data_IF_972204798764
#
_entry.id   IF_972204798764
#
_cell.length_a   1.000
_cell.length_b   1.000
_cell.length_c   1.000
_cell.angle_alpha   90.00
_cell.angle_beta   90.00
_cell.angle_gamma   90.00
#
_symmetry.space_group_name_H-M   'P 1'
#
loop_
_entity.id
_entity.type
_entity.pdbx_description
1 polymer ?
#
# COMPACT_ATOMS: atom_id res chain seq x y z
N UNK A 1 15.36 1.39 12.17
CA UNK A 1 15.37 2.39 13.40
C UNK A 1 16.19 3.05 13.16
N UNK A 2 15.63 4.51 14.14
CA UNK A 2 15.90 5.72 14.85
C UNK A 2 17.46 5.40 15.16
N UNK A 3 18.35 4.72 16.08
CA UNK A 3 19.19 4.86 15.86
C UNK A 3 19.97 5.08 15.28
N UNK A 4 19.69 4.37 14.02
CA UNK A 4 20.63 3.95 12.78
C UNK A 4 20.63 5.32 11.69
N UNK A 5 20.10 6.58 12.38
CA UNK A 5 19.91 8.04 11.52
C UNK A 5 21.08 8.59 12.30
N UNK A 6 22.10 8.22 11.71
CA UNK A 6 23.44 8.68 12.18
C UNK A 6 23.84 10.11 11.93
N UNK A 7 22.77 11.26 10.83
CA UNK A 7 22.46 12.08 10.49
C UNK A 7 21.67 13.26 11.59
N UNK A 8 20.94 12.46 12.76
CA UNK A 8 20.29 13.23 13.70
C UNK A 8 21.01 13.05 15.02
N UNK A 9 21.01 14.21 15.75
CA UNK A 9 21.33 14.34 17.44
C UNK A 9 21.27 12.88 17.94
N UNK A 10 22.11 12.54 18.46
CA UNK A 10 21.69 11.45 19.86
C UNK A 10 20.19 11.86 20.72
N UNK A 11 20.31 12.85 21.15
CA UNK A 11 19.21 13.58 21.91
C UNK A 11 17.79 13.01 21.00
N UNK A 12 18.05 13.79 19.66
CA UNK A 12 16.56 13.42 19.01
C UNK A 12 16.63 12.29 18.71
N UNK A 13 17.53 11.27 18.59
CA UNK A 13 17.12 9.24 18.08
C UNK A 13 16.40 8.94 19.08
N UNK A 14 16.89 9.49 20.45
CA UNK A 14 16.50 8.88 21.80
C UNK A 14 14.86 9.65 21.75
N UNK A 15 14.20 10.84 21.59
CA UNK A 15 12.93 11.03 21.58
C UNK A 15 12.18 10.73 20.64
N UNK A 16 12.83 10.33 19.83
CA UNK A 16 12.28 9.90 18.76
C UNK A 16 11.95 7.86 19.07
N UNK A 17 12.88 7.21 19.63
CA UNK A 17 12.37 6.35 20.02
C UNK A 17 11.29 5.92 21.56
N UNK A 18 11.42 7.52 22.28
CA UNK A 18 10.38 7.24 23.18
C UNK A 18 8.96 7.45 22.27
N UNK A 19 8.78 8.37 21.23
CA UNK A 19 7.47 9.12 20.73
C UNK A 19 6.85 7.80 19.62
N UNK A 20 8.28 7.42 18.97
CA UNK A 20 7.38 7.34 17.95
C UNK A 20 8.43 5.44 17.11
N UNK A 21 7.61 5.03 16.74
CA UNK A 21 8.04 3.51 16.27
C UNK A 21 8.06 3.37 14.42
N UNK A 22 9.31 3.45 14.08
CA UNK A 22 8.96 2.64 12.77
C UNK A 22 8.30 1.96 12.17
N UNK A 23 7.11 1.58 11.99
CA UNK A 23 6.53 0.32 11.40
C UNK A 23 7.16 -0.45 10.34
N UNK A 24 6.87 -1.40 10.08
CA UNK A 24 7.36 -2.81 9.24
C UNK A 24 6.11 -3.91 8.74
N UNK A 25 6.23 -3.91 7.62
CA UNK A 25 4.98 -5.12 7.27
C UNK A 25 5.93 -6.73 7.63
N UNK A 26 5.49 -7.24 7.48
CA UNK A 26 6.31 -9.11 7.88
C UNK A 26 5.53 -9.75 6.52
N UNK A 27 6.83 -10.57 5.86
CA UNK A 27 6.28 -11.25 4.98
C UNK A 27 6.27 -12.43 4.98
N UNK A 28 4.84 -12.89 5.32
CA UNK A 28 3.85 -14.13 6.28
C UNK A 28 4.55 -15.25 4.97
N UNK A 29 4.56 -14.50 3.30
CA UNK A 29 4.50 -15.59 2.63
C UNK A 29 4.86 -14.94 1.15
N UNK A 30 5.42 -15.58 0.50
CA UNK A 30 6.05 -14.84 -1.26
C UNK A 30 6.00 -16.48 -2.09
N UNK A 31 4.80 -16.10 -3.04
CA UNK A 31 4.93 -16.85 -4.02
C UNK A 31 5.28 -15.83 -5.28
N UNK A 32 6.16 -16.94 -5.95
CA UNK A 32 6.49 -16.34 -6.96
C UNK A 32 6.27 -17.43 -8.57
N UNK A 33 5.78 -16.65 -9.50
CA UNK A 33 5.06 -17.42 -10.03
C UNK A 33 6.39 -18.55 -11.13
N UNK A 34 6.41 -19.30 -12.09
CA UNK A 34 6.63 -20.65 -12.26
C UNK A 34 7.01 -20.24 -13.94
N UNK A 35 6.31 -19.00 -14.26
CA UNK A 35 6.02 -18.62 -15.69
C UNK A 35 6.07 -17.50 -16.36
N UNK A 36 6.06 -16.67 -15.12
CA UNK A 36 6.51 -14.96 -15.78
C UNK A 36 7.26 -14.70 -14.16
N UNK A 37 7.76 -13.28 -14.18
CA UNK A 37 8.54 -12.20 -13.20
C UNK A 37 7.48 -11.81 -12.12
N UNK A 38 6.24 -12.40 -11.73
CA UNK A 38 5.17 -11.67 -11.13
C UNK A 38 5.37 -12.60 -9.55
N UNK A 39 4.78 -12.03 -8.66
CA UNK A 39 5.56 -12.20 -6.77
C UNK A 39 4.17 -11.89 -6.53
N UNK A 40 3.57 -12.95 -5.57
CA UNK A 40 2.49 -12.46 -4.71
C UNK A 40 2.92 -12.43 -3.32
N UNK A 41 3.10 -10.89 -2.61
CA UNK A 41 3.34 -11.24 -1.14
C UNK A 41 1.61 -11.28 -0.14
N UNK A 42 1.78 -12.10 0.89
CA UNK A 42 1.31 -11.93 2.01
C UNK A 42 1.62 -11.06 3.20
N UNK A 43 1.26 -10.12 3.44
CA UNK A 43 1.94 -9.00 4.72
C UNK A 43 1.19 -9.33 5.94
N UNK A 44 1.88 -9.41 6.86
CA UNK A 44 0.89 -9.51 8.31
C UNK A 44 1.30 -8.11 8.59
N UNK A 45 0.06 -7.61 9.21
CA UNK A 45 0.34 -6.05 9.74
C UNK A 45 0.64 -6.38 11.01
N UNK A 46 0.86 -5.31 11.83
CA UNK A 46 1.26 -4.70 13.77
C UNK A 46 0.32 -5.75 14.49
N UNK A 47 -1.17 -5.23 13.77
CA UNK A 47 -2.49 -6.20 14.73
C UNK A 47 -2.49 -6.92 13.98
N UNK A 48 -1.47 -7.77 13.59
CA UNK A 48 -2.22 -10.00 13.10
C UNK A 48 -2.76 -9.60 11.84
N UNK A 49 -3.25 -8.73 11.67
CA UNK A 49 -4.28 -8.91 10.30
C UNK A 49 -3.38 -9.34 8.88
N UNK A 50 -4.09 -9.27 7.73
CA UNK A 50 -3.35 -9.63 6.39
C UNK A 50 -3.48 -9.40 5.41
N UNK A 51 -2.77 -8.95 4.64
CA UNK A 51 -3.24 -8.62 2.78
C UNK A 51 -2.27 -8.75 2.12
N UNK A 52 -2.92 -8.60 1.03
CA UNK A 52 -1.91 -9.33 -0.50
C UNK A 52 -1.60 -7.80 -0.98
N UNK A 53 -0.68 -8.56 -1.88
CA UNK A 53 0.33 -7.61 -2.98
C UNK A 53 0.82 -8.31 -3.62
N UNK A 54 0.73 -7.38 -5.04
CA UNK A 54 1.13 -8.28 -6.24
C UNK A 54 2.25 -7.69 -7.28
N UNK A 55 3.42 -8.08 -7.28
CA UNK A 55 4.42 -7.62 -8.24
C UNK A 55 3.80 -8.11 -9.71
N UNK A 56 4.43 -7.54 -10.69
CA UNK A 56 4.16 -7.43 -11.71
C UNK A 56 5.06 -7.07 -12.73
N UNK A 57 5.54 -7.80 -13.43
CA UNK A 57 6.58 -7.05 -14.23
C UNK A 57 6.02 -7.07 -15.61
N UNK A 58 6.47 -5.96 -16.51
CA UNK A 58 5.90 -5.39 -17.79
C UNK A 58 7.09 -5.13 -18.24
N UNK A 59 7.09 -4.78 -19.83
CA UNK A 59 8.30 -4.41 -20.55
C UNK A 59 8.42 -2.43 -20.22
N UNK A 60 7.34 -2.52 -19.80
CA UNK A 60 7.18 -0.94 -19.36
C UNK A 60 7.88 -0.74 -18.00
N UNK A 61 8.37 -1.59 -17.42
CA UNK A 61 8.07 -1.37 -16.00
C UNK A 61 7.52 -2.20 -14.77
N UNK A 62 7.66 -1.98 -13.48
CA UNK A 62 7.65 -2.94 -12.80
C UNK A 62 5.84 -2.12 -12.06
N UNK A 63 5.15 -3.06 -11.74
CA UNK A 63 3.30 -2.54 -11.39
C UNK A 63 3.29 -3.61 -10.14
N UNK A 64 3.37 -3.07 -9.38
CA UNK A 64 2.57 -3.06 -7.81
C UNK A 64 1.14 -3.11 -7.28
N UNK A 65 0.38 -4.05 -7.27
CA UNK A 65 -1.05 -4.01 -6.71
C UNK A 65 -1.17 -3.84 -5.48
N UNK A 66 -2.10 -3.05 -4.79
CA UNK A 66 -1.79 -3.12 -3.15
C UNK A 66 -3.08 -3.13 -2.86
N UNK A 67 -3.21 -3.63 -1.87
CA UNK A 67 -4.42 -3.81 -0.83
C UNK A 67 -4.75 -2.58 -0.01
N UNK A 68 -5.85 -2.09 0.01
CA UNK A 68 -6.52 -0.71 0.71
C UNK A 68 -7.49 -0.75 1.85
N UNK A 69 -7.71 -1.85 2.45
CA UNK A 69 -8.59 -2.40 3.14
C UNK A 69 -7.85 -3.75 3.61
N UNK A 70 -8.60 -4.26 4.72
CA UNK A 70 -8.25 -5.64 5.51
C UNK A 70 -9.82 -5.96 5.52
N UNK A 71 -9.68 -7.16 3.85
CA UNK A 71 -11.46 -7.62 3.84
C UNK A 71 -11.95 -6.36 2.91
N UNK A 72 -13.35 -6.62 2.87
CA UNK A 72 -14.06 -5.43 2.17
C UNK A 72 -15.45 -5.98 2.05
N UNK A 73 -16.40 -4.79 2.29
CA UNK A 73 -17.76 -4.73 2.73
C UNK A 73 -18.48 -4.79 1.53
N UNK A 74 -18.22 -4.72 0.37
CA UNK A 74 -18.75 -4.25 -1.16
C UNK A 74 -19.56 -5.44 -1.67
N UNK A 75 -19.05 -6.51 -1.36
CA UNK A 75 -20.11 -7.70 -1.72
C UNK A 75 -19.86 -8.18 -3.10
N UNK A 76 -19.16 -7.65 -3.67
CA UNK A 76 -18.99 -8.15 -4.89
C UNK A 76 -19.12 -9.78 -5.43
N UNK A 77 -20.35 -10.53 -5.84
CA UNK A 77 -20.64 -11.95 -5.82
C UNK A 77 -19.07 -12.80 -6.16
N UNK A 78 -18.53 -12.56 -7.03
CA UNK A 78 -16.94 -12.88 -7.91
C UNK A 78 -15.47 -12.59 -6.95
N UNK A 79 -16.16 -11.95 -6.02
CA UNK A 79 -14.91 -11.01 -5.11
C UNK A 79 -14.50 -12.47 -3.99
N UNK A 80 -13.29 -13.43 -3.90
CA UNK A 80 -12.78 -13.56 -2.75
C UNK A 80 -12.70 -12.76 -1.70
N UNK A 81 -12.10 -11.45 -1.77
CA UNK A 81 -12.08 -10.50 -0.47
C UNK A 81 -12.79 -10.24 0.10
N UNK A 82 -14.49 -10.36 -0.03
CA UNK A 82 -15.57 -10.27 1.15
C UNK A 82 -15.48 -11.68 1.48
N UNK A 83 -15.28 -12.38 1.06
CA UNK A 83 -15.66 -13.93 1.93
C UNK A 83 -15.34 -13.71 3.32
N UNK A 84 -14.50 -13.10 3.73
CA UNK A 84 -14.40 -13.05 5.67
C UNK A 84 -14.35 -11.64 5.67
N UNK A 85 -15.71 -10.86 4.92
CA UNK A 85 -15.76 -9.84 5.88
C UNK A 85 -14.52 -8.78 5.30
N UNK A 86 -15.37 -7.66 6.49
CA UNK A 86 -14.46 -5.95 6.28
C UNK A 86 -14.00 -6.10 8.08
N UNK A 87 -12.85 -5.98 8.03
CA UNK A 87 -12.52 -5.36 9.41
C UNK A 87 -12.49 -4.30 9.54
N UNK A 88 -11.48 -3.25 8.93
CA UNK A 88 -10.89 -2.38 9.20
C UNK A 88 -10.35 -1.33 7.83
N UNK A 89 -10.17 -0.57 7.47
CA UNK A 89 -9.45 0.28 6.66
C UNK A 89 -7.61 0.33 6.92
N UNK A 90 -6.84 0.41 5.87
CA UNK A 90 -5.62 0.61 5.77
C UNK A 90 -5.34 2.31 5.89
N UNK A 91 -4.22 2.08 6.98
CA UNK A 91 -3.98 3.73 7.41
C UNK A 91 -2.60 4.21 5.83
N UNK A 92 -2.41 5.16 5.35
CA UNK A 92 -1.64 5.47 4.51
C UNK A 92 -0.39 5.57 4.91
N UNK A 93 0.21 4.89 5.90
CA UNK A 93 1.53 4.29 5.94
C UNK A 93 1.64 2.75 5.60
N UNK A 94 0.40 1.90 5.96
CA UNK A 94 0.17 0.68 5.25
C UNK A 94 0.06 0.45 3.96
N UNK A 95 -0.21 1.76 3.29
CA UNK A 95 -0.73 1.27 1.92
C UNK A 95 0.90 1.64 1.19
N UNK A 96 1.66 2.52 1.93
CA UNK A 96 3.10 2.96 1.21
C UNK A 96 4.14 1.95 1.97
N UNK A 97 4.04 1.37 2.83
CA UNK A 97 4.45 0.10 3.60
C UNK A 97 4.78 -1.31 2.36
N UNK A 98 3.30 -1.53 2.38
CA UNK A 98 3.25 -2.53 0.64
C UNK A 98 4.23 -2.38 0.03
N UNK A 99 4.60 -0.91 -0.52
CA UNK A 99 5.57 -0.61 -1.96
C UNK A 99 6.96 -0.63 -1.16
N UNK A 100 7.36 0.01 0.00
CA UNK A 100 8.85 -0.53 0.90
C UNK A 100 9.08 -1.56 1.13
N UNK A 101 8.03 -2.49 1.09
CA UNK A 101 8.92 -3.68 1.68
C UNK A 101 8.82 -4.84 0.60
N UNK A 102 7.58 -4.33 -0.77
CA UNK A 102 8.28 -5.08 -1.86
C UNK A 102 9.75 -4.44 -2.34
N UNK A 103 9.86 -3.43 -2.89
CA UNK A 103 11.07 -2.85 -3.24
C UNK A 103 11.71 -2.95 -2.35
N UNK A 104 12.39 -3.63 -1.64
CA UNK A 104 13.29 -4.15 -0.66
C UNK A 104 13.69 -5.71 -0.47
N UNK A 105 12.62 -5.82 -0.81
CA UNK A 105 12.66 -7.64 -0.87
C UNK A 105 12.89 -8.43 -2.48
N UNK A 106 12.84 -7.22 -3.48
CA UNK A 106 12.72 -7.74 -4.79
C UNK A 106 14.03 -6.97 -5.48
N UNK A 107 14.31 -5.64 -4.94
CA UNK A 107 15.81 -4.96 -5.04
C UNK A 107 15.30 -4.28 -6.24
N UNK A 108 14.08 -4.10 -6.78
CA UNK A 108 13.66 -3.06 -7.53
C UNK A 108 12.92 -2.19 -7.17
N UNK A 109 12.87 -0.90 -7.87
CA UNK A 109 12.00 0.44 -8.16
C UNK A 109 10.65 -0.38 -8.44
N UNK A 110 9.55 -0.01 -8.37
CA UNK A 110 8.08 0.12 -8.72
C UNK A 110 7.75 1.40 -9.50
N UNK A 111 7.42 1.19 -10.62
CA UNK A 111 7.05 2.13 -11.89
C UNK A 111 5.90 2.28 -11.75
N UNK A 112 5.06 1.98 -11.36
CA UNK A 112 3.16 2.10 -11.05
C UNK A 112 2.54 1.52 -10.37
N UNK A 113 1.51 1.76 -9.77
CA UNK A 113 0.47 1.52 -8.69
C UNK A 113 -0.76 1.28 -9.13
N UNK A 114 -1.50 -0.34 -8.69
CA UNK A 114 -2.76 -0.31 -8.78
C UNK A 114 -3.61 -0.49 -7.67
N UNK A 115 -4.49 -0.07 -7.46
CA UNK A 115 -5.64 -0.38 -6.13
C UNK A 115 -6.73 -1.12 -6.47
N UNK A 116 -5.91 -2.46 -6.48
CA UNK A 116 -7.08 -3.28 -7.13
C UNK A 116 -6.73 -4.64 -6.11
N UNK A 117 -6.25 -4.53 -5.13
CA UNK A 117 -6.11 -5.66 -4.21
C UNK A 117 -6.75 -5.89 -3.62
N UNK A 118 -7.31 -6.66 -2.54
CA UNK A 118 -8.46 -5.94 -0.87
C UNK A 118 -8.39 -5.16 -0.94
N UNK A 119 -9.83 -4.98 -0.46
CA UNK A 119 -10.71 -3.89 -0.46
C UNK A 119 -10.88 -2.38 -1.51
N UNK A 120 -12.26 -1.87 -1.13
CA UNK A 120 -13.06 -1.04 -1.93
C UNK A 120 -11.85 0.68 -1.63
N UNK A 121 -10.74 0.84 -2.88
CA UNK A 121 -10.32 2.00 -1.96
C UNK A 121 -11.00 3.50 -1.76
N UNK A 122 -12.04 3.34 -2.57
CA UNK A 122 -13.37 5.06 -2.31
C UNK A 122 -14.09 4.57 -1.27
N UNK A 123 -13.98 3.35 -0.61
CA UNK A 123 -14.37 3.53 0.86
C UNK A 123 -13.56 3.75 1.65
N UNK A 124 -11.94 3.55 1.78
CA UNK A 124 -11.12 4.04 2.61
C UNK A 124 -10.83 5.14 2.10
N UNK A 125 -11.88 6.32 1.42
CA UNK A 125 -11.58 7.59 0.75
C UNK A 125 -10.25 8.67 1.45
N UNK A 126 -10.29 8.62 2.59
CA UNK A 126 -9.58 9.79 3.35
C UNK A 126 -8.36 9.44 3.46
N UNK A 127 -8.03 8.02 3.57
CA UNK A 127 -6.70 7.27 3.90
C UNK A 127 -5.53 7.20 2.56
N UNK A 128 -6.34 7.04 1.42
CA UNK A 128 -6.23 6.48 0.43
C UNK A 128 -5.93 8.00 -0.59
N UNK A 129 -6.29 9.20 -0.49
CA UNK A 129 -6.57 10.95 -0.85
C UNK A 129 -5.05 11.04 0.14
N UNK A 130 -4.95 10.95 1.41
CA UNK A 130 -3.56 11.22 2.11
C UNK A 130 -2.45 10.09 1.68
N UNK A 131 -2.66 9.01 1.12
CA UNK A 131 -1.35 8.25 0.52
C UNK A 131 -1.53 8.65 -1.23
N UNK A 132 -2.05 9.78 -1.53
CA UNK A 132 -1.53 10.19 -2.84
C UNK A 132 -0.64 11.34 -2.53
N UNK A 133 -1.02 12.07 -1.92
CA UNK A 133 -0.58 13.03 -0.98
C UNK A 133 0.85 13.14 -1.03
N UNK A 134 0.96 11.81 -0.15
CA UNK A 134 2.61 11.84 -0.04
C UNK A 134 3.35 10.78 -0.65
N UNK A 135 2.96 10.12 -1.30
CA UNK A 135 3.46 9.26 -2.59
C UNK A 135 3.89 10.53 -3.88
N UNK A 136 3.28 11.20 -3.95
CA UNK A 136 3.48 12.48 -4.81
C UNK A 136 4.66 13.64 -4.27
N UNK A 137 4.48 13.79 -3.13
CA UNK A 137 5.44 14.92 -2.51
C UNK A 137 6.88 14.69 -3.16
N UNK A 138 7.62 15.71 -3.14
CA UNK A 138 8.90 15.82 -3.40
C UNK A 138 9.49 15.61 -2.36
N UNK A 139 9.43 15.48 -1.18
CA UNK A 139 10.22 14.82 0.27
C UNK A 139 9.98 13.36 0.40
N UNK A 140 8.97 12.99 -0.78
CA UNK A 140 8.60 11.47 -0.47
C UNK A 140 9.09 10.61 -1.79
N UNK A 141 8.05 9.85 -2.58
CA UNK A 141 8.84 9.01 -3.29
C UNK A 141 8.82 9.33 -4.88
N UNK A 142 7.77 10.65 -4.96
CA UNK A 142 7.82 11.58 -6.11
C UNK A 142 7.32 11.48 -7.22
N UNK A 143 6.84 9.71 -6.94
CA UNK A 143 5.53 8.94 -8.30
C UNK A 143 4.69 10.16 -8.52
N UNK A 144 4.79 10.87 -9.70
CA UNK A 144 3.80 11.29 -9.89
C UNK A 144 2.04 10.55 -10.42
N UNK A 145 0.65 10.90 -10.08
CA UNK A 145 -0.05 10.06 -9.81
C UNK A 145 -1.10 9.73 -11.49
N UNK A 146 -0.04 9.73 -12.16
CA UNK A 146 -0.35 9.39 -13.69
C UNK A 146 0.45 7.68 -13.81
N UNK A 147 0.72 7.36 -13.05
CA UNK A 147 1.68 6.06 -12.82
C UNK A 147 1.02 5.52 -11.59
N UNK A 148 -0.27 5.39 -11.20
CA UNK A 148 -1.22 5.53 -10.15
C UNK A 148 -2.95 5.17 -10.86
N UNK A 149 -3.47 3.68 -10.87
CA UNK A 149 -4.40 3.25 -11.24
C UNK A 149 -5.23 3.18 -9.78
N UNK A 150 -6.66 3.33 -9.54
CA UNK A 150 -7.61 3.47 -9.00
C UNK A 150 -8.97 2.63 -9.43
N UNK A 151 -9.03 1.14 -8.90
CA UNK A 151 -10.19 0.47 -9.41
C UNK A 151 -10.89 0.96 -8.58
N UNK A 152 -12.16 0.72 -8.89
CA UNK A 152 -13.41 0.71 -7.94
C UNK A 152 -15.09 0.10 -8.35
N UNK A 153 -15.66 -0.44 -7.29
CA UNK A 153 -16.90 -0.87 -7.61
C UNK A 153 -17.57 -0.16 -7.81
N UNK A 154 -17.66 1.27 -7.76
CA UNK A 154 -18.77 2.41 -8.31
C UNK A 154 -19.44 3.09 -7.14
N UNK A 155 -18.38 3.44 -5.92
CA UNK A 155 -19.13 4.52 -5.07
C UNK A 155 -19.43 6.45 -5.66
N UNK A 156 -20.49 6.24 -6.83
CA UNK A 156 -20.60 7.30 -7.29
C UNK A 156 -19.88 8.91 -7.04
N UNK A 157 -20.75 9.06 -5.29
CA UNK A 157 -20.27 10.02 -4.38
C UNK A 157 -18.67 10.82 -4.08
N UNK A 158 -18.19 9.16 -3.89
CA UNK A 158 -16.62 9.24 -3.85
C UNK A 158 -15.97 9.64 -5.37
N UNK A 159 -16.66 8.75 -6.24
CA UNK A 159 -15.70 9.20 -7.52
C UNK A 159 -16.00 11.08 -7.94
N UNK A 160 -16.99 11.02 -7.62
CA UNK A 160 -17.47 13.01 -7.63
C UNK A 160 -16.70 13.81 -6.89
N UNK A 161 -16.33 13.35 -6.05
CA UNK A 161 -15.35 14.27 -4.79
C UNK A 161 -14.03 13.80 -5.36
N UNK A 162 -13.68 12.32 -5.49
CA UNK A 162 -12.33 12.50 -6.23
C UNK A 162 -12.17 13.28 -7.42
N UNK A 163 -12.69 13.56 -7.85
CA UNK A 163 -12.75 14.51 -9.27
C UNK A 163 -12.42 15.69 -9.01
N UNK A 164 -13.64 16.21 -7.77
CA UNK A 164 -13.15 18.03 -7.07
C UNK A 164 -11.81 17.98 -6.61
N UNK A 165 -10.79 17.27 -6.41
CA UNK A 165 -9.14 17.24 -5.56
C UNK A 165 -8.67 17.31 -6.95
N UNK A 166 -8.21 18.44 -7.27
CA UNK A 166 -7.44 19.31 -8.14
C UNK A 166 -5.91 19.52 -7.46
#
# INVERSE_FOLDING_TARGET
EFDQMTTLSLQLRQKLNEKFCINRLNIARRLASSTDDTVKYLYELPDGNFVETVLMAYHHGKSLCISTQVGCRMGCQFCASTIAGYVRDLMPSELLLQIYETQRDAGCRIDSIVLMGIGEPLDNFENVVQFFRILSHPDGMQMSLRHVALSTCGLVPRIRQLADLR
#
